data_IF_159240424404
#
_entry.id   IF_159240424404
#
_cell.length_a   1.000
_cell.length_b   1.000
_cell.length_c   1.000
_cell.angle_alpha   90.00
_cell.angle_beta   90.00
_cell.angle_gamma   90.00
#
_symmetry.space_group_name_H-M   'P 1'
#
loop_
_entity.id
_entity.type
_entity.pdbx_description
1 polymer ?
#
# COMPACT_ATOMS: atom_id res chain seq x y z
N UNK A 1 -10.10 7.54 7.68
CA UNK A 1 -9.60 8.75 9.04
C UNK A 1 -9.79 9.84 8.43
N UNK A 2 -10.45 10.85 8.80
CA UNK A 2 -10.49 12.27 8.84
C UNK A 2 -9.68 12.96 9.32
N UNK A 3 -8.93 13.88 8.48
CA UNK A 3 -7.63 14.80 9.13
C UNK A 3 -7.98 16.31 9.47
N UNK A 4 -9.16 16.14 9.21
CA UNK A 4 -9.61 17.81 9.33
C UNK A 4 -9.45 18.12 10.92
N UNK A 5 -9.04 19.62 11.08
CA UNK A 5 -8.49 20.31 12.85
C UNK A 5 -9.56 19.80 13.47
N UNK A 6 -11.28 20.28 13.06
CA UNK A 6 -12.44 19.62 13.62
C UNK A 6 -12.95 18.40 13.86
N UNK A 7 -11.91 17.38 13.41
CA UNK A 7 -12.53 15.97 13.67
C UNK A 7 -11.57 15.32 15.01
N UNK A 8 -12.35 15.70 16.47
CA UNK A 8 -12.26 15.20 17.34
C UNK A 8 -12.38 13.85 17.68
N UNK A 9 -11.45 12.93 17.82
CA UNK A 9 -10.89 11.47 17.98
C UNK A 9 -11.64 11.66 19.72
N UNK A 10 -13.03 10.71 20.50
CA UNK A 10 -13.36 10.40 21.05
C UNK A 10 -12.24 8.75 21.69
N UNK A 11 -11.19 9.32 22.89
CA UNK A 11 -10.47 8.00 23.27
C UNK A 11 -11.84 7.09 23.96
N UNK A 12 -12.35 6.21 23.57
CA UNK A 12 -13.40 5.52 24.34
C UNK A 12 -12.37 4.17 24.99
N UNK A 13 -12.88 4.52 26.37
CA UNK A 13 -12.58 3.06 27.46
C UNK A 13 -12.68 1.71 26.61
N UNK A 14 -13.83 1.62 26.07
CA UNK A 14 -14.55 0.73 25.43
C UNK A 14 -13.56 -0.10 24.43
N UNK A 15 -13.35 0.55 23.33
CA UNK A 15 -12.54 0.71 22.01
C UNK A 15 -10.67 0.29 22.42
N UNK A 16 -10.38 0.81 23.21
CA UNK A 16 -9.33 0.44 23.85
C UNK A 16 -9.59 -0.87 24.57
N UNK A 17 -10.12 -1.73 25.40
CA UNK A 17 -10.30 -2.49 26.22
C UNK A 17 -10.78 -4.28 24.89
N UNK A 18 -11.31 -3.75 23.98
CA UNK A 18 -11.78 -4.50 22.75
C UNK A 18 -10.59 -4.92 22.04
N UNK A 19 -9.74 -3.77 22.10
CA UNK A 19 -8.79 -3.84 20.97
C UNK A 19 -7.20 -4.95 21.53
N UNK A 20 -7.42 -4.43 23.12
CA UNK A 20 -6.57 -5.05 23.85
C UNK A 20 -6.96 -6.64 23.71
N UNK A 21 -7.93 -6.91 24.17
CA UNK A 21 -8.47 -8.24 23.94
C UNK A 21 -8.24 -9.12 22.81
N UNK A 22 -8.64 -8.62 21.88
CA UNK A 22 -8.40 -9.30 20.21
C UNK A 22 -6.89 -9.26 20.27
N UNK A 23 -5.85 -8.15 20.46
CA UNK A 23 -4.53 -8.95 20.33
C UNK A 23 -4.31 -9.82 21.11
N UNK A 24 -4.48 -9.79 22.36
CA UNK A 24 -4.32 -10.88 23.56
C UNK A 24 -4.65 -12.44 22.67
N UNK A 25 -6.06 -12.23 22.09
CA UNK A 25 -6.56 -13.49 21.47
C UNK A 25 -5.57 -14.18 20.58
N UNK A 26 -5.12 -13.03 19.25
CA UNK A 26 -3.93 -13.75 18.71
C UNK A 26 -2.55 -13.63 18.73
N UNK A 27 -2.48 -13.15 19.91
CA UNK A 27 -0.85 -13.41 20.57
C UNK A 27 -0.94 -15.20 21.32
N UNK A 28 -2.22 -15.11 22.15
CA UNK A 28 -2.30 -16.59 22.61
C UNK A 28 -2.77 -17.46 21.22
N UNK A 29 -3.58 -17.32 20.81
CA UNK A 29 -3.16 -18.35 19.77
C UNK A 29 -2.15 -18.93 19.02
N UNK A 30 -1.38 -17.40 18.49
CA UNK A 30 0.18 -17.89 18.20
C UNK A 30 1.02 -18.84 18.90
N UNK A 31 1.31 -18.74 20.47
CA UNK A 31 1.63 -19.03 21.69
C UNK A 31 1.18 -20.19 21.95
N UNK A 32 -0.49 -20.99 21.55
CA UNK A 32 -1.06 -21.96 21.52
C UNK A 32 -0.28 -22.67 19.96
N UNK A 33 -0.34 -22.45 19.26
CA UNK A 33 0.42 -23.19 17.48
C UNK A 33 1.52 -23.38 18.27
N UNK A 34 2.43 -22.22 18.37
CA UNK A 34 3.69 -22.94 18.80
C UNK A 34 3.93 -23.87 19.42
N UNK A 35 3.81 -24.08 21.07
CA UNK A 35 3.31 -25.04 22.06
C UNK A 35 3.19 -26.22 20.95
N UNK A 36 2.33 -26.14 20.48
CA UNK A 36 1.31 -27.64 19.89
C UNK A 36 2.19 -28.32 18.88
N UNK A 37 2.87 -27.29 17.91
CA UNK A 37 4.02 -27.56 16.61
C UNK A 37 5.49 -28.26 17.53
N UNK A 38 5.80 -27.56 18.46
CA UNK A 38 6.78 -28.30 19.30
C UNK A 38 6.68 -29.61 19.91
N UNK A 39 5.59 -29.53 20.82
CA UNK A 39 5.57 -30.65 21.34
C UNK A 39 4.48 -32.13 20.52
N UNK A 40 4.19 -31.62 19.12
CA UNK A 40 4.28 -32.63 18.25
C UNK A 40 5.43 -33.11 17.46
N UNK A 41 6.56 -32.26 17.00
CA UNK A 41 7.91 -32.44 16.60
C UNK A 41 7.97 -32.83 17.61
N UNK A 42 8.49 -33.45 18.83
CA UNK A 42 8.79 -34.17 20.05
C UNK A 42 7.84 -35.49 19.70
N UNK A 43 7.10 -35.17 19.87
CA UNK A 43 6.13 -36.71 19.78
C UNK A 43 6.12 -37.24 18.61
N UNK A 44 6.32 -36.63 17.74
CA UNK A 44 6.98 -37.00 16.30
C UNK A 44 7.95 -38.21 16.53
N UNK A 45 9.01 -37.02 16.53
CA UNK A 45 10.58 -37.49 16.83
C UNK A 45 10.40 -39.04 17.63
N UNK A 46 9.77 -39.02 18.82
CA UNK A 46 9.82 -39.96 19.89
C UNK A 46 9.19 -41.20 18.80
N UNK A 47 8.01 -40.93 18.40
CA UNK A 47 7.26 -42.11 17.41
C UNK A 47 8.33 -42.90 16.12
N UNK A 48 8.65 -41.70 15.57
CA UNK A 48 9.62 -42.02 14.58
C UNK A 48 11.01 -42.67 14.85
N UNK A 49 11.43 -41.96 16.22
CA UNK A 49 12.66 -43.71 16.27
C UNK A 49 12.35 -44.95 16.43
N UNK A 50 11.16 -44.99 16.92
CA UNK A 50 10.54 -46.49 17.15
C UNK A 50 10.11 -46.90 15.85
N UNK A 51 11.01 -46.59 15.13
CA UNK A 51 10.63 -47.42 13.34
C UNK A 51 9.34 -47.43 12.64
N UNK A 52 8.47 -47.17 13.42
CA UNK A 52 6.56 -46.86 13.92
C UNK A 52 6.51 -45.28 12.75
N UNK A 53 5.27 -45.57 12.26
CA UNK A 53 4.59 -44.66 11.23
C UNK A 53 5.23 -44.73 9.96
N UNK A 54 4.19 -43.95 8.66
CA UNK A 54 4.83 -43.92 7.27
C UNK A 54 6.13 -43.38 7.42
N UNK A 55 6.23 -44.54 6.16
CA UNK A 55 8.30 -44.35 6.06
C UNK A 55 8.35 -42.81 5.32
N UNK A 56 7.68 -42.76 4.44
CA UNK A 56 7.84 -41.53 4.29
C UNK A 56 7.63 -40.17 4.59
N UNK A 57 6.86 -39.86 5.27
CA UNK A 57 7.21 -39.11 6.26
C UNK A 57 7.80 -38.87 7.32
N UNK A 58 8.70 -40.07 7.80
CA UNK A 58 9.78 -40.07 8.98
C UNK A 58 10.92 -40.12 8.28
N UNK A 59 10.71 -40.34 6.61
CA UNK A 59 12.10 -39.96 6.29
C UNK A 59 12.25 -38.35 5.91
N UNK A 60 11.19 -37.71 5.28
CA UNK A 60 11.42 -36.45 5.59
C UNK A 60 11.63 -35.46 6.65
N UNK A 61 10.73 -36.09 7.81
CA UNK A 61 11.23 -35.36 9.18
C UNK A 61 13.05 -35.22 9.25
N UNK A 62 13.43 -36.60 9.30
CA UNK A 62 14.92 -36.30 9.56
C UNK A 62 15.30 -35.44 8.67
N UNK A 63 14.99 -36.02 7.08
CA UNK A 63 16.01 -35.06 6.31
C UNK A 63 15.91 -33.05 6.43
N UNK A 64 14.93 -32.90 7.21
CA UNK A 64 14.20 -31.37 7.52
C UNK A 64 15.14 -31.24 8.18
N UNK A 65 15.45 -32.44 9.55
CA UNK A 65 16.50 -31.88 10.62
C UNK A 65 17.56 -31.94 10.27
N UNK A 66 18.05 -32.52 9.32
CA UNK A 66 19.64 -32.66 8.93
C UNK A 66 19.81 -31.34 8.08
N UNK A 67 19.11 -31.16 7.40
CA UNK A 67 19.16 -29.79 6.72
C UNK A 67 19.41 -28.62 7.29
N UNK A 68 18.63 -28.38 7.81
CA UNK A 68 18.78 -27.28 8.91
C UNK A 68 19.82 -27.15 10.15
N UNK A 69 20.66 -28.26 10.19
CA UNK A 69 21.65 -28.32 10.64
C UNK A 69 22.94 -27.98 9.55
N UNK A 70 22.99 -28.69 8.41
CA UNK A 70 23.70 -28.27 7.54
C UNK A 70 23.81 -26.67 7.49
N UNK A 71 21.90 -25.80 7.26
CA UNK A 71 22.04 -24.29 6.68
C UNK A 71 22.94 -23.68 7.88
N UNK A 72 23.10 -24.21 9.00
CA UNK A 72 23.64 -23.29 10.34
C UNK A 72 24.79 -23.80 10.20
N UNK A 73 25.36 -24.70 10.12
CA UNK A 73 27.07 -24.71 10.09
C UNK A 73 27.32 -23.77 8.83
N UNK A 74 26.71 -23.64 7.85
CA UNK A 74 27.00 -23.21 6.52
C UNK A 74 27.01 -21.36 6.93
N UNK A 75 25.85 -21.26 7.82
CA UNK A 75 25.80 -20.15 7.94
C UNK A 75 26.88 -19.18 8.58
N UNK A 76 27.47 -20.01 9.77
CA UNK A 76 28.71 -19.78 10.37
C UNK A 76 30.29 -20.11 10.04
N UNK A 77 30.18 -20.39 8.73
CA UNK A 77 31.38 -20.70 8.26
C UNK A 77 31.78 -19.51 6.91
N UNK A 78 30.46 -19.38 6.31
CA UNK A 78 30.34 -18.16 5.69
C UNK A 78 30.74 -16.19 6.66
N UNK A 79 30.28 -16.55 7.33
CA UNK A 79 30.40 -15.40 8.73
C UNK A 79 32.09 -15.47 9.20
N UNK A 80 32.12 -16.42 8.75
CA UNK A 80 33.87 -16.77 9.20
C UNK A 80 34.68 -16.43 8.10
N UNK A 81 34.48 -16.37 6.86
CA UNK A 81 34.88 -16.20 5.18
C UNK A 81 34.65 -14.50 5.24
N UNK A 82 33.63 -13.95 5.69
CA UNK A 82 33.55 -12.67 5.68
C UNK A 82 34.32 -11.88 6.51
N UNK A 83 34.52 -12.47 7.60
CA UNK A 83 35.49 -11.77 9.05
C UNK A 83 37.22 -11.46 7.91
N UNK A 84 37.29 -12.77 6.99
CA UNK A 84 38.63 -13.00 7.09
C UNK A 84 39.01 -11.75 5.97
N UNK A 85 38.39 -12.24 4.71
CA UNK A 85 38.13 -11.19 3.64
C UNK A 85 38.06 -9.73 4.06
N UNK A 86 37.07 -9.48 5.12
CA UNK A 86 37.59 -7.61 5.46
C UNK A 86 38.90 -7.46 6.00
N UNK A 87 39.25 -8.33 7.04
CA UNK A 87 40.82 -8.19 7.90
C UNK A 87 41.81 -7.82 6.27
N UNK A 88 41.34 -8.95 5.21
CA UNK A 88 42.61 -8.33 4.30
C UNK A 88 42.46 -7.66 3.30
N UNK A 89 40.97 -6.70 3.22
CA UNK A 89 40.44 -5.35 2.73
C UNK A 89 40.96 -4.32 3.26
N UNK A 90 41.47 -3.98 4.59
CA UNK A 90 41.63 -3.16 5.45
C UNK A 90 43.59 -3.52 5.21
N UNK A 91 43.80 -4.89 5.66
CA UNK A 91 45.15 -4.74 5.29
C UNK A 91 45.97 -3.92 3.78
N UNK A 92 45.21 -4.67 2.90
CA UNK A 92 45.19 -3.49 1.38
C UNK A 92 45.38 -2.37 1.49
N UNK A 93 44.45 -1.94 2.07
CA UNK A 93 44.39 -0.52 2.15
C UNK A 93 45.60 0.08 2.72
N UNK A 94 45.80 -0.17 4.24
CA UNK A 94 46.88 0.26 4.82
C UNK A 94 48.23 0.24 4.05
N UNK A 95 47.98 -0.76 3.42
CA UNK A 95 49.08 -0.94 2.45
C UNK A 95 49.23 0.64 1.28
N UNK A 96 47.99 0.42 0.98
CA UNK A 96 48.17 1.65 -0.33
C UNK A 96 48.02 2.88 0.40
N UNK A 97 47.80 2.75 1.49
CA UNK A 97 48.15 4.38 2.11
C UNK A 97 49.76 4.29 2.72
N UNK A 98 50.31 3.54 3.21
CA UNK A 98 52.07 3.43 3.25
C UNK A 98 52.42 3.49 2.16
N UNK A 99 51.92 3.25 0.74
CA UNK A 99 52.78 3.20 -0.56
C UNK A 99 52.68 4.53 -1.02
N UNK A 100 51.43 5.78 -0.89
CA UNK A 100 51.07 6.94 -0.83
C UNK A 100 51.81 7.78 -0.48
N UNK A 101 52.28 7.54 0.74
CA UNK A 101 53.15 7.80 1.89
C UNK A 101 54.68 8.57 1.13
N UNK A 102 55.02 7.54 0.71
CA UNK A 102 56.05 7.02 -0.55
C UNK A 102 56.09 7.70 -1.65
N UNK A 103 55.29 7.66 -2.20
CA UNK A 103 55.10 8.07 -3.77
C UNK A 103 54.75 9.96 -3.65
N UNK A 104 55.88 10.19 -3.35
CA UNK A 104 55.92 12.03 -3.89
C UNK A 104 55.77 12.41 -5.39
N UNK A 105 54.33 12.35 -5.94
CA UNK A 105 54.50 13.14 -6.73
C UNK A 105 52.97 14.26 -6.89
N UNK A 106 53.05 14.98 -6.82
CA UNK A 106 52.20 15.97 -6.17
C UNK A 106 51.23 16.58 -7.77
N UNK A 107 49.74 16.64 -7.32
CA UNK A 107 49.22 17.55 -8.32
C UNK A 107 47.70 17.18 -7.69
N UNK A 108 47.06 18.43 -7.14
CA UNK A 108 45.37 18.71 -6.41
C UNK A 108 44.77 19.22 -8.40
N UNK A 109 43.64 18.74 -8.17
CA UNK A 109 42.79 19.27 -9.31
C UNK A 109 41.58 20.11 -8.84
N UNK A 110 41.93 21.56 -8.85
CA UNK A 110 40.52 22.58 -9.52
C UNK A 110 39.09 22.15 -9.81
N UNK A 111 38.71 22.49 -8.73
CA UNK A 111 36.74 22.27 -8.77
C UNK A 111 36.53 23.06 -10.62
N UNK A 112 35.89 21.93 -11.25
CA UNK A 112 35.19 22.45 -12.67
C UNK A 112 33.62 22.73 -12.43
N UNK A 113 32.66 23.31 -12.47
CA UNK A 113 31.21 23.06 -12.85
C UNK A 113 30.99 22.30 -14.11
N UNK A 114 30.32 21.99 -13.81
CA UNK A 114 29.39 20.67 -14.98
C UNK A 114 27.79 20.43 -14.57
N UNK A 115 27.13 21.10 -14.74
CA UNK A 115 25.39 21.18 -15.31
C UNK A 115 25.14 19.90 -15.72
N UNK A 116 23.98 19.54 -15.04
CA UNK A 116 22.87 18.42 -15.86
C UNK A 116 22.13 18.92 -15.74
N UNK A 117 20.81 19.22 -17.04
CA UNK A 117 19.57 19.18 -17.64
C UNK A 117 19.18 17.73 -17.79
N UNK A 118 18.04 17.35 -17.18
CA UNK A 118 18.05 16.34 -17.26
C UNK A 118 15.66 16.80 -17.50
N UNK A 119 15.84 16.83 -18.94
CA UNK A 119 13.87 16.79 -19.86
C UNK A 119 13.77 15.34 -19.25
N UNK A 120 12.48 15.58 -18.48
CA UNK A 120 11.63 14.12 -18.79
C UNK A 120 10.91 14.17 -18.52
N UNK A 121 9.61 14.47 -20.02
CA UNK A 121 8.28 14.28 -20.09
C UNK A 121 7.56 13.11 -19.68
N UNK A 122 6.87 13.25 -18.50
CA UNK A 122 5.62 12.66 -18.11
C UNK A 122 4.77 13.09 -18.71
N UNK A 123 3.87 12.70 -19.26
CA UNK A 123 2.55 13.54 -19.56
C UNK A 123 1.39 13.06 -18.48
N UNK A 124 1.68 13.91 -17.44
CA UNK A 124 0.39 14.29 -16.36
C UNK A 124 -0.15 15.47 -17.10
N UNK A 125 -1.62 14.88 -17.47
CA UNK A 125 -2.51 16.16 -17.59
C UNK A 125 -3.18 16.93 -16.56
N UNK A 126 -2.40 17.93 -15.78
CA UNK A 126 -2.56 18.80 -14.69
C UNK A 126 -4.58 19.13 -15.49
N UNK A 127 -5.20 18.87 -14.49
CA UNK A 127 -6.74 18.76 -14.33
C UNK A 127 -7.27 20.44 -13.94
N UNK A 128 -6.81 21.33 -15.32
CA UNK A 128 -7.49 22.45 -14.96
C UNK A 128 -8.43 23.16 -16.04
N UNK A 129 -8.44 22.21 -17.15
CA UNK A 129 -9.45 22.06 -18.46
C UNK A 129 -10.25 22.09 -17.93
N UNK A 130 -11.81 22.73 -17.66
CA UNK A 130 -13.18 22.96 -17.75
C UNK A 130 -13.36 21.78 -18.95
N UNK A 131 -13.99 20.34 -18.54
CA UNK A 131 -14.79 19.44 -19.20
C UNK A 131 -15.57 20.31 -20.27
N UNK A 132 -15.92 19.88 -21.31
CA UNK A 132 -17.05 20.11 -21.82
C UNK A 132 -18.51 19.19 -21.79
N UNK A 133 -19.62 19.58 -22.42
CA UNK A 133 -21.15 18.87 -22.11
C UNK A 133 -20.66 18.00 -22.92
N UNK A 134 -20.57 17.59 -24.00
CA UNK A 134 -19.83 15.91 -24.52
C UNK A 134 -19.19 15.10 -23.82
N UNK A 135 -17.65 15.92 -23.36
CA UNK A 135 -17.19 14.72 -22.60
C UNK A 135 -17.86 14.25 -20.85
N UNK A 136 -18.40 15.54 -20.60
CA UNK A 136 -19.15 14.83 -19.81
C UNK A 136 -20.05 13.66 -19.83
N UNK A 137 -20.40 13.51 -21.28
CA UNK A 137 -21.51 12.45 -21.21
C UNK A 137 -20.68 11.26 -21.44
N UNK A 138 -19.54 11.29 -22.02
CA UNK A 138 -18.62 10.10 -22.22
C UNK A 138 -18.50 10.01 -20.59
N UNK A 139 -17.63 10.49 -19.85
CA UNK A 139 -17.85 10.40 -18.20
C UNK A 139 -19.08 9.92 -17.66
N UNK A 140 -20.32 10.16 -17.75
CA UNK A 140 -21.71 9.40 -17.51
C UNK A 140 -21.75 8.09 -17.87
N UNK A 141 -21.07 7.49 -19.38
CA UNK A 141 -21.11 6.42 -19.56
C UNK A 141 -20.27 5.62 -18.96
N UNK A 142 -19.01 6.02 -18.57
CA UNK A 142 -18.20 5.38 -18.13
C UNK A 142 -18.73 5.14 -16.64
N UNK A 143 -19.18 5.78 -15.94
CA UNK A 143 -19.76 5.83 -14.52
C UNK A 143 -20.96 4.96 -14.80
N UNK A 144 -21.64 4.46 -15.24
CA UNK A 144 -23.03 3.48 -16.02
C UNK A 144 -22.12 2.23 -15.81
N UNK A 145 -21.31 2.62 -16.80
CA UNK A 145 -20.70 1.17 -16.75
C UNK A 145 -20.33 0.40 -15.67
N UNK A 146 -19.50 0.99 -14.91
CA UNK A 146 -19.01 0.61 -13.44
C UNK A 146 -19.74 -0.17 -12.46
N UNK A 147 -21.21 0.50 -13.27
CA UNK A 147 -22.26 0.00 -12.24
C UNK A 147 -22.54 0.39 -10.60
N UNK A 148 -21.64 1.36 -10.41
CA UNK A 148 -21.24 1.78 -8.86
C UNK A 148 -22.85 3.16 -8.43
N UNK A 149 -24.16 2.16 -8.05
CA UNK A 149 -25.37 2.97 -7.77
C UNK A 149 -25.55 3.02 -6.22
N UNK A 150 -24.38 3.01 -4.91
CA UNK A 150 -24.03 2.93 -3.63
C UNK A 150 -23.28 4.38 -3.90
N UNK A 151 -23.47 5.39 -3.23
CA UNK A 151 -22.42 6.32 -2.68
C UNK A 151 -21.63 5.88 -1.80
N UNK A 152 -20.69 6.20 -2.40
CA UNK A 152 -18.99 5.25 -1.26
C UNK A 152 -18.83 6.15 0.22
N UNK A 153 -19.23 7.33 0.10
CA UNK A 153 -19.38 7.78 1.38
C UNK A 153 -20.09 7.60 2.48
N UNK A 154 -21.56 7.31 2.14
CA UNK A 154 -22.40 6.59 3.34
C UNK A 154 -22.66 5.64 2.80
N UNK A 155 -22.35 4.89 2.28
CA UNK A 155 -22.95 3.17 1.61
C UNK A 155 -24.45 3.18 1.62
N UNK A 156 -25.67 4.49 1.17
CA UNK A 156 -26.81 4.40 0.99
C UNK A 156 -26.58 4.54 -0.60
N UNK A 157 -27.41 4.17 -1.57
CA UNK A 157 -28.22 4.11 -2.94
C UNK A 157 -28.02 5.47 -3.12
N UNK A 158 -27.64 5.94 -4.39
CA UNK A 158 -27.52 6.98 -5.11
C UNK A 158 -29.20 8.10 -4.95
N UNK A 159 -29.97 6.37 -5.66
CA UNK A 159 -31.24 6.92 -6.24
C UNK A 159 -32.48 7.33 -5.22
N UNK A 160 -32.63 7.35 -3.86
CA UNK A 160 -32.95 7.38 -3.23
C UNK A 160 -33.51 8.93 -2.75
N UNK A 161 -32.52 10.06 -2.88
CA UNK A 161 -32.31 11.23 -2.60
C UNK A 161 -32.21 12.16 -3.55
N UNK A 162 -33.86 11.95 -4.77
CA UNK A 162 -34.69 12.60 -5.14
C UNK A 162 -33.84 13.87 -6.32
N UNK A 163 -32.59 12.70 -7.04
CA UNK A 163 -31.23 13.54 -8.43
C UNK A 163 -30.39 14.82 -7.86
N UNK A 164 -30.04 14.25 -6.42
CA UNK A 164 -28.91 15.30 -5.98
C UNK A 164 -27.63 14.51 -6.09
N UNK A 165 -27.61 13.79 -7.01
CA UNK A 165 -26.20 13.19 -7.77
C UNK A 165 -25.36 13.83 -8.11
N UNK A 166 -24.23 13.66 -7.63
CA UNK A 166 -23.17 14.00 -8.32
C UNK A 166 -21.72 13.76 -9.07
N UNK A 167 -21.66 13.82 -10.37
CA UNK A 167 -20.75 13.29 -11.12
C UNK A 167 -19.39 13.56 -10.95
N UNK A 168 -18.24 13.21 -10.91
CA UNK A 168 -16.61 13.48 -10.77
C UNK A 168 -16.01 13.56 -12.43
N UNK A 169 -15.03 14.22 -12.99
CA UNK A 169 -14.63 13.55 -13.73
C UNK A 169 -13.37 12.86 -13.71
N UNK A 170 -13.98 11.63 -13.28
CA UNK A 170 -12.69 10.36 -12.53
C UNK A 170 -13.60 9.64 -12.70
N UNK A 171 -15.27 9.28 -13.30
CA UNK A 171 -16.29 8.69 -13.12
C UNK A 171 -16.46 7.71 -12.24
N UNK A 172 -16.58 9.00 -10.59
CA UNK A 172 -17.24 8.70 -9.43
C UNK A 172 -18.47 9.01 -9.40
N UNK A 173 -19.49 8.19 -8.72
CA UNK A 173 -20.46 9.30 -8.38
C UNK A 173 -20.97 9.47 -6.03
N UNK A 174 -21.76 10.34 -5.88
CA UNK A 174 -21.70 10.74 -4.90
C UNK A 174 -22.95 11.81 -4.64
N UNK A 175 -23.48 11.26 -3.06
CA UNK A 175 -24.82 12.67 -3.21
C UNK A 175 -23.54 13.88 -2.68
N UNK A 176 -24.83 14.98 -3.58
CA UNK A 176 -24.43 16.47 -3.01
C UNK A 176 -23.95 16.33 -1.74
N UNK A 177 -24.57 16.27 -0.98
CA UNK A 177 -24.57 16.72 0.87
C UNK A 177 -23.13 15.78 1.22
N UNK A 178 -22.98 15.33 0.58
CA UNK A 178 -21.71 13.44 0.81
C UNK A 178 -20.45 14.27 0.58
N UNK A 179 -20.26 14.93 -0.68
CA UNK A 179 -19.52 15.52 -1.59
C UNK A 179 -18.78 17.06 -0.94
N UNK A 180 -20.18 17.36 -0.53
CA UNK A 180 -19.55 19.09 -0.14
C UNK A 180 -19.77 18.80 1.10
N UNK A 181 -20.00 17.78 2.15
CA UNK A 181 -19.34 17.45 3.45
C UNK A 181 -17.59 16.92 3.43
N UNK A 182 -17.46 15.76 2.59
CA UNK A 182 -15.96 15.81 2.21
C UNK A 182 -15.35 16.82 1.75
N UNK A 183 -15.99 17.58 0.43
CA UNK A 183 -14.94 19.06 0.68
C UNK A 183 -14.76 19.62 1.69
N UNK A 184 -15.79 20.39 2.54
CA UNK A 184 -15.65 21.17 3.57
C UNK A 184 -14.26 20.49 4.64
N UNK A 185 -13.76 19.36 4.58
CA UNK A 185 -12.94 18.22 5.42
C UNK A 185 -11.94 18.53 4.70
N UNK A 186 -11.56 18.69 3.67
CA UNK A 186 -10.50 18.72 2.82
C UNK A 186 -9.41 19.73 2.97
N UNK A 187 -8.07 19.07 3.60
CA UNK A 187 -7.42 19.97 4.10
C UNK A 187 -6.09 20.80 2.66
N UNK A 188 -6.62 20.13 1.71
CA UNK A 188 -5.33 20.54 0.58
C UNK A 188 -6.31 21.31 -0.62
N UNK A 189 -4.99 22.23 -0.66
CA UNK A 189 -5.66 23.24 -1.75
C UNK A 189 -6.61 22.31 -3.15
N UNK A 190 -6.03 21.47 -3.20
CA UNK A 190 -7.18 20.38 -4.65
C UNK A 190 -7.93 19.50 -4.08
N UNK A 191 -9.23 19.29 -4.69
CA UNK A 191 -10.12 18.43 -4.68
C UNK A 191 -9.55 17.40 -4.99
N UNK A 192 -9.40 16.14 -4.03
CA UNK A 192 -9.11 14.78 -4.58
C UNK A 192 -10.40 13.80 -4.12
N UNK A 193 -10.40 12.85 -5.73
CA UNK A 193 -11.51 11.79 -5.41
C UNK A 193 -11.51 10.94 -4.09
N UNK A 194 -12.68 10.84 -3.19
CA UNK A 194 -12.43 9.73 -2.10
C UNK A 194 -12.13 8.32 -2.55
N UNK A 195 -12.19 8.16 -3.75
CA UNK A 195 -12.49 6.64 -4.55
C UNK A 195 -10.53 6.53 -5.15
N UNK A 196 -10.51 7.33 -5.83
CA UNK A 196 -8.86 6.89 -6.69
C UNK A 196 -8.08 8.23 -6.05
N UNK A 197 -8.84 9.05 -5.54
CA UNK A 197 -7.64 9.93 -5.29
C UNK A 197 -7.05 11.19 -6.07
N UNK A 198 -7.54 10.80 -7.57
CA UNK A 198 -7.15 12.08 -8.63
C UNK A 198 -8.42 13.23 -8.37
N UNK A 199 -7.60 14.33 -8.29
CA UNK A 199 -8.07 15.30 -9.16
C UNK A 199 -9.43 15.49 -9.55
N UNK A 200 -10.29 16.22 -9.48
CA UNK A 200 -11.09 16.15 -10.00
C UNK A 200 -12.07 17.71 -10.16
N UNK A 201 -13.00 17.62 -11.36
CA UNK A 201 -14.05 18.42 -11.66
C UNK A 201 -15.45 17.84 -11.50
N UNK A 202 -16.75 18.69 -10.79
CA UNK A 202 -17.38 18.25 -10.86
C UNK A 202 -19.16 18.69 -11.37
N UNK A 203 -20.31 17.61 -11.64
CA UNK A 203 -21.51 17.85 -12.93
C UNK A 203 -22.35 17.29 -11.72
N UNK A 204 -23.58 17.92 -11.73
CA UNK A 204 -24.90 17.71 -11.30
C UNK A 204 -25.50 16.64 -12.40
N UNK A 205 -25.35 14.95 -11.69
CA UNK A 205 -25.85 13.94 -13.12
C UNK A 205 -27.19 14.28 -13.71
N UNK A 206 -28.29 14.72 -12.85
CA UNK A 206 -29.48 15.72 -13.45
C UNK A 206 -29.10 16.79 -15.02
N UNK A 207 -28.05 17.15 -15.26
CA UNK A 207 -27.75 18.10 -15.46
C UNK A 207 -27.40 17.54 -17.39
N UNK A 208 -26.28 16.09 -16.80
CA UNK A 208 -25.48 15.04 -17.79
C UNK A 208 -27.13 14.56 -18.42
N UNK A 209 -27.90 13.66 -17.62
CA UNK A 209 -29.21 12.92 -17.96
C UNK A 209 -29.71 14.03 -19.29
N UNK A 210 -29.92 14.88 -18.96
CA UNK A 210 -30.96 16.16 -19.65
C UNK A 210 -30.05 16.38 -21.51
N UNK A 211 -29.09 16.20 -21.60
CA UNK A 211 -28.28 16.33 -22.65
C UNK A 211 -28.11 14.70 -23.64
N UNK A 212 -27.72 13.59 -22.37
CA UNK A 212 -27.54 12.58 -22.57
C UNK A 212 -29.37 12.20 -23.59
N UNK A 213 -30.96 12.50 -23.56
CA UNK A 213 -31.70 12.15 -23.25
C UNK A 213 -32.62 12.85 -24.54
N UNK A 214 -31.61 13.84 -25.50
CA UNK A 214 -32.00 15.12 -26.37
C UNK A 214 -33.59 14.86 -26.79
N UNK A 215 -34.96 15.31 -26.74
CA UNK A 215 -36.20 15.86 -26.83
C UNK A 215 -36.75 14.88 -25.73
N UNK A 216 -37.59 15.92 -25.18
CA UNK A 216 -39.08 15.77 -24.70
C UNK A 216 -39.57 15.02 -23.70
N UNK A 217 -40.23 15.80 -22.44
CA UNK A 217 -40.91 15.56 -22.04
C UNK A 217 -41.32 16.07 -20.79
N UNK A 218 -41.95 17.39 -20.30
CA UNK A 218 -42.55 17.93 -19.05
C UNK A 218 -43.30 16.35 -18.06
N UNK A 219 -42.64 16.12 -17.12
CA UNK A 219 -43.61 15.36 -16.07
C UNK A 219 -44.37 16.93 -15.35
N UNK A 220 -45.40 17.21 -16.16
CA UNK A 220 -46.38 17.89 -14.99
C UNK A 220 -46.48 16.69 -14.31
N UNK A 221 -47.06 17.24 -13.05
CA UNK A 221 -48.31 16.59 -11.67
C UNK A 221 -47.66 14.94 -11.60
#
# INVERSE_FOLDING_TARGET
MCRHESYQKKITKVGVITKRQECARVAQAGVRMFLAKVELRRRRRGLYKTGKGDKGRRHDFFVEGIGKLGDRALEEVQKGADSVDLLFAEFNQNLALSRQVFDSNVEEPTVTNMGINIVTSVGGKTATSKLTMPEWVMVYERSRIRGTSECPICMNDCDEDGGDEILLSCSHTFHKKCIEAFERFNIYEISLCPVCRDDYTKINVFNVKQMALGDGRFFVD
#
